data_IF_456264088729
#
_entry.id   IF_456264088729
#
_cell.length_a   1.000
_cell.length_b   1.000
_cell.length_c   1.000
_cell.angle_alpha   90.00
_cell.angle_beta   90.00
_cell.angle_gamma   90.00
#
_symmetry.space_group_name_H-M   'P 1'
#
loop_
_entity.id
_entity.type
_entity.pdbx_description
1 polymer ?
#
# COMPACT_ATOMS: atom_id res chain seq x y z
N UNK A 1 19.46 -13.23 8.87
CA UNK A 1 18.80 -13.47 8.18
C UNK A 1 17.20 -12.80 8.08
N UNK A 2 16.55 -11.78 6.86
CA UNK A 2 15.24 -11.08 7.38
C UNK A 2 14.48 -12.63 7.62
N UNK A 3 13.41 -12.13 8.17
CA UNK A 3 12.31 -13.63 8.61
C UNK A 3 10.83 -13.26 8.52
N UNK A 4 9.80 -14.67 8.03
CA UNK A 4 8.55 -14.36 8.20
C UNK A 4 8.04 -14.24 6.97
N UNK A 5 7.11 -15.10 6.38
CA UNK A 5 6.69 -14.75 5.01
C UNK A 5 6.36 -13.46 4.80
N UNK A 6 6.01 -13.07 3.65
CA UNK A 6 5.61 -11.99 3.01
C UNK A 6 4.26 -12.08 2.16
N UNK A 7 3.19 -11.53 2.17
CA UNK A 7 2.43 -11.72 0.66
C UNK A 7 2.22 -9.96 0.12
N UNK A 8 2.52 -10.24 -1.16
CA UNK A 8 2.33 -9.02 -2.12
C UNK A 8 0.93 -9.16 -2.40
N UNK A 9 -0.11 -8.26 -1.93
CA UNK A 9 -1.13 -7.87 -2.57
C UNK A 9 -1.15 -7.25 -3.48
N UNK A 10 -1.32 -6.96 -5.19
CA UNK A 10 -1.43 -6.18 -6.29
C UNK A 10 -2.88 -6.31 -6.91
N UNK A 11 -3.70 -5.17 -6.37
CA UNK A 11 -5.16 -4.80 -6.48
C UNK A 11 -4.84 -4.51 -8.12
N UNK A 12 -5.42 -5.51 -9.00
CA UNK A 12 -6.03 -4.77 -10.54
C UNK A 12 -7.23 -4.34 -10.76
N UNK A 13 -7.19 -3.38 -11.57
CA UNK A 13 -8.26 -2.86 -12.24
C UNK A 13 -7.96 -1.83 -13.51
N UNK A 14 -8.30 -2.94 -14.29
CA UNK A 14 -8.71 -2.02 -15.72
C UNK A 14 -6.75 -1.65 -16.05
N UNK A 15 -6.08 -2.84 -15.69
CA UNK A 15 -4.23 -2.33 -15.74
C UNK A 15 -3.36 -2.98 -16.72
N UNK A 16 -4.32 -3.36 -18.10
CA UNK A 16 -3.60 -3.52 -18.46
C UNK A 16 -2.37 -3.48 -19.37
N UNK A 17 -2.01 -1.93 -19.47
CA UNK A 17 -0.71 -0.95 -19.25
C UNK A 17 0.49 -1.45 -19.16
N UNK A 18 0.02 -1.75 -16.79
CA UNK A 18 1.17 -1.63 -16.44
C UNK A 18 1.50 -3.15 -15.68
N UNK A 19 0.43 -3.64 -15.56
CA UNK A 19 0.02 -4.93 -14.71
C UNK A 19 0.87 -5.88 -14.55
N UNK A 20 2.31 -6.05 -16.22
CA UNK A 20 3.22 -7.16 -16.36
C UNK A 20 4.12 -6.29 -15.98
N UNK A 21 4.69 -5.36 -16.11
CA UNK A 21 6.07 -4.59 -15.36
C UNK A 21 6.10 -4.41 -14.12
N UNK A 22 4.97 -4.45 -13.47
CA UNK A 22 4.41 -4.52 -11.83
C UNK A 22 5.02 -6.25 -11.32
N UNK A 23 4.26 -6.63 -11.62
CA UNK A 23 4.52 -8.16 -11.22
C UNK A 23 5.75 -8.78 -12.37
N UNK A 24 6.40 -8.81 -12.95
CA UNK A 24 7.74 -8.98 -13.33
C UNK A 24 8.35 -7.90 -12.34
N UNK A 25 8.54 -7.10 -12.04
CA UNK A 25 9.83 -6.09 -10.93
C UNK A 25 9.01 -7.54 -9.48
N UNK A 26 7.55 -7.32 -8.82
CA UNK A 26 7.70 -7.56 -7.79
C UNK A 26 8.29 -9.60 -7.62
N UNK A 27 8.06 -10.59 -9.09
CA UNK A 27 8.80 -11.55 -8.82
C UNK A 27 10.49 -11.70 -9.10
N UNK A 28 11.12 -10.57 -9.09
CA UNK A 28 12.37 -10.22 -9.34
C UNK A 28 13.36 -9.56 -7.75
N UNK A 29 12.53 -10.19 -6.76
CA UNK A 29 13.02 -9.64 -5.39
C UNK A 29 13.49 -10.35 -4.51
N UNK A 30 14.46 -10.02 -3.92
CA UNK A 30 15.74 -10.70 -3.27
C UNK A 30 15.31 -11.30 -2.29
N UNK A 31 14.40 -10.71 -1.57
CA UNK A 31 13.47 -11.53 -0.39
C UNK A 31 12.96 -12.61 -0.70
N UNK A 32 13.41 -13.94 0.17
CA UNK A 32 13.23 -15.42 -0.80
C UNK A 32 11.74 -16.42 -0.15
N UNK A 33 11.41 -15.30 0.91
CA UNK A 33 10.34 -16.28 1.88
C UNK A 33 8.90 -15.31 1.51
N UNK A 34 8.38 -15.62 -0.38
CA UNK A 34 7.31 -14.46 -0.18
C UNK A 34 6.55 -15.09 -1.13
N UNK A 35 5.00 -14.52 -1.50
CA UNK A 35 4.17 -14.97 -2.15
C UNK A 35 3.31 -13.62 -2.68
N UNK A 36 2.89 -13.87 -3.95
CA UNK A 36 2.42 -13.03 -4.68
C UNK A 36 0.54 -12.94 -4.87
N UNK A 37 -0.36 -12.50 -4.87
CA UNK A 37 -1.88 -12.53 -5.32
C UNK A 37 -1.80 -11.78 -5.90
N UNK A 38 -2.42 -11.35 -6.96
CA UNK A 38 -3.38 -10.07 -8.14
C UNK A 38 -4.89 -10.21 -7.68
N UNK A 39 -5.06 -9.20 -7.20
CA UNK A 39 -6.42 -9.67 -7.01
C UNK A 39 -7.35 -8.39 -8.12
N UNK A 40 -7.76 -9.58 -9.42
CA UNK A 40 -8.28 -9.00 -10.37
C UNK A 40 -9.68 -8.42 -10.11
N UNK A 41 -9.83 -7.16 -10.11
CA UNK A 41 -11.40 -6.11 -9.15
C UNK A 41 -12.42 -6.20 -10.76
N UNK A 42 -12.92 -6.95 -11.48
CA UNK A 42 -13.57 -7.33 -12.36
C UNK A 42 -12.96 -6.57 -13.56
N UNK A 43 -11.88 -6.72 -14.06
CA UNK A 43 -11.15 -5.73 -15.02
C UNK A 43 -11.84 -6.43 -16.45
N UNK A 44 -12.04 -5.40 -17.26
CA UNK A 44 -12.50 -5.50 -18.92
C UNK A 44 -11.58 -5.31 -19.71
N UNK A 45 -10.46 -4.85 -19.97
CA UNK A 45 -9.41 -4.21 -20.71
C UNK A 45 -8.12 -5.88 -20.83
N UNK A 46 -8.03 -6.89 -20.54
CA UNK A 46 -7.33 -7.72 -20.74
C UNK A 46 -6.58 -7.85 -20.34
N UNK A 47 -6.15 -7.56 -18.62
CA UNK A 47 -5.14 -7.14 -17.46
C UNK A 47 -5.18 -8.44 -16.76
N UNK A 48 -6.27 -8.91 -16.53
CA UNK A 48 -6.81 -9.94 -15.72
C UNK A 48 -6.03 -11.59 -17.03
N UNK A 49 -6.25 -11.69 -18.23
CA UNK A 49 -5.28 -12.76 -19.13
C UNK A 49 -4.04 -12.38 -19.28
N UNK A 50 -3.57 -11.42 -19.03
CA UNK A 50 -2.08 -11.06 -18.91
C UNK A 50 -1.65 -11.64 -17.13
N UNK A 51 -2.35 -11.30 -16.42
CA UNK A 51 -1.74 -11.67 -14.89
C UNK A 51 -2.20 -13.44 -15.10
N UNK A 52 -3.04 -13.99 -15.54
CA UNK A 52 -3.02 -15.02 -15.69
C UNK A 52 -2.42 -16.13 -16.30
N UNK A 53 -1.96 -15.91 -17.80
CA UNK A 53 -1.47 -16.51 -18.70
C UNK A 53 0.11 -15.61 -19.02
N UNK A 54 0.66 -14.88 -18.60
CA UNK A 54 1.84 -14.39 -19.16
C UNK A 54 2.37 -14.62 -17.51
N UNK A 55 2.13 -14.46 -16.82
CA UNK A 55 2.68 -14.37 -14.87
C UNK A 55 1.91 -15.24 -13.73
N UNK A 56 2.51 -16.46 -14.47
CA UNK A 56 1.42 -17.75 -13.63
C UNK A 56 2.22 -18.17 -12.23
N UNK A 57 3.33 -17.40 -11.94
CA UNK A 57 3.78 -17.74 -10.56
C UNK A 57 2.93 -17.13 -9.44
N UNK A 58 2.47 -15.98 -10.00
CA UNK A 58 1.45 -15.04 -9.00
C UNK A 58 0.14 -15.48 -9.19
N UNK A 59 -0.41 -15.92 -8.07
CA UNK A 59 -1.71 -16.67 -7.49
C UNK A 59 -2.57 -15.51 -7.99
N UNK A 60 -4.00 -15.44 -9.10
CA UNK A 60 -4.84 -15.14 -9.30
C UNK A 60 -6.49 -15.21 -8.45
N UNK A 61 -6.91 -14.22 -7.84
CA UNK A 61 -8.12 -13.92 -7.47
C UNK A 61 -8.71 -13.07 -8.20
N UNK A 62 -9.59 -13.69 -8.60
CA UNK A 62 -10.55 -12.68 -9.72
C UNK A 62 -11.54 -12.13 -8.90
N UNK A 63 -12.50 -11.10 -9.17
CA UNK A 63 -13.59 -10.83 -8.32
C UNK A 63 -14.73 -10.98 -9.42
N UNK A 64 -15.80 -11.01 -9.12
CA UNK A 64 -17.04 -11.34 -10.08
C UNK A 64 -17.51 -9.87 -10.19
N UNK A 65 -17.01 -8.30 -9.60
CA UNK A 65 -17.41 -7.17 -9.72
C UNK A 65 -16.63 -6.23 -9.01
N UNK A 66 -16.13 -4.94 -9.42
CA UNK A 66 -15.49 -3.93 -9.22
C UNK A 66 -15.95 -3.27 -7.25
N UNK A 67 -15.10 -4.07 -6.51
CA UNK A 67 -15.37 -4.06 -4.98
C UNK A 67 -14.65 -2.15 -4.49
N UNK A 68 -14.35 -1.98 -5.25
CA UNK A 68 -13.42 -0.68 -5.38
C UNK A 68 -11.69 -0.95 -4.51
N UNK A 69 -11.40 0.29 -3.91
CA UNK A 69 -9.97 0.10 -3.22
C UNK A 69 -10.09 -0.91 -2.16
N UNK A 70 -10.80 -0.08 -1.41
CA UNK A 70 -10.62 -1.09 0.24
C UNK A 70 -11.50 -2.38 0.23
N UNK A 71 -12.26 -2.74 -0.28
CA UNK A 71 -12.99 -4.51 -0.61
C UNK A 71 -12.17 -4.61 -1.39
N UNK A 72 -11.95 -4.46 -2.72
CA UNK A 72 -10.73 -5.29 -3.34
C UNK A 72 -9.49 -5.57 -3.09
N UNK A 73 -8.66 -4.51 -2.27
CA UNK A 73 -7.76 -5.27 -1.37
C UNK A 73 -7.64 -5.92 -0.27
N UNK A 74 -8.57 -5.80 0.67
CA UNK A 74 -9.30 -7.00 1.57
C UNK A 74 -9.38 -7.63 1.46
N UNK A 75 -9.63 -8.20 -0.40
CA UNK A 75 -9.80 -9.59 -0.47
C UNK A 75 -8.98 -10.28 -0.54
N UNK A 76 -7.54 -9.80 -0.69
CA UNK A 76 -6.24 -10.12 -1.08
C UNK A 76 -5.61 -10.47 0.44
N UNK A 77 -5.98 -9.21 0.88
CA UNK A 77 -5.18 -9.55 2.43
C UNK A 77 -5.92 -10.77 3.00
N UNK A 78 -6.99 -10.79 3.05
CA UNK A 78 -8.27 -11.97 3.67
C UNK A 78 -7.48 -13.86 3.35
N UNK A 79 -6.96 -13.37 2.05
CA UNK A 79 -6.33 -14.58 1.09
C UNK A 79 -4.63 -15.16 1.55
N UNK A 80 -4.37 -14.30 2.08
CA UNK A 80 -3.09 -14.22 2.40
C UNK A 80 -3.06 -14.78 3.95
N UNK A 81 -4.12 -13.89 4.63
CA UNK A 81 -4.05 -14.43 5.88
C UNK A 81 -4.83 -15.46 6.24
N UNK A 82 -5.15 -16.26 5.48
CA UNK A 82 -5.09 -18.10 5.54
C UNK A 82 -4.24 -18.87 5.88
N UNK A 83 -2.97 -18.17 5.03
CA UNK A 83 -1.67 -18.80 5.17
C UNK A 83 -0.71 -18.52 6.91
N UNK A 84 -1.10 -19.50 7.35
CA UNK A 84 -0.48 -19.66 8.79
C UNK A 84 1.10 -19.05 8.89
N UNK A 85 1.48 -19.07 7.88
CA UNK A 85 3.16 -18.71 7.80
C UNK A 85 2.99 -17.42 7.25
N UNK A 86 2.27 -16.76 6.92
CA UNK A 86 2.33 -15.08 6.88
C UNK A 86 2.35 -14.31 8.01
N UNK A 87 3.76 -13.99 7.82
CA UNK A 87 3.97 -12.39 9.17
C UNK A 87 3.47 -11.48 8.65
N UNK A 88 3.58 -10.73 6.92
CA UNK A 88 3.45 -9.66 6.47
C UNK A 88 2.50 -9.49 5.64
N UNK A 89 1.56 -8.74 5.07
CA UNK A 89 0.94 -8.33 3.97
C UNK A 89 1.30 -7.11 3.71
N UNK A 90 1.92 -7.09 1.99
CA UNK A 90 2.27 -5.90 1.44
C UNK A 90 1.10 -5.70 0.62
N UNK A 91 0.19 -4.04 0.61
CA UNK A 91 -0.18 -3.89 -0.52
C UNK A 91 0.18 -3.04 -1.53
N UNK A 92 -0.01 -3.20 -2.82
CA UNK A 92 0.81 -2.75 -3.85
C UNK A 92 0.34 -2.48 -5.17
N UNK A 93 -0.18 -1.76 -5.79
CA UNK A 93 -0.92 -1.19 -7.28
C UNK A 93 -0.34 -1.34 -7.80
N UNK A 94 -1.21 -1.99 -9.12
CA UNK A 94 -0.87 -2.30 -10.29
C UNK A 94 -0.18 -1.19 -11.18
N UNK A 95 -0.20 -0.15 -10.77
CA UNK A 95 0.54 0.65 -11.82
C UNK A 95 1.84 1.68 -11.23
N UNK A 96 2.52 0.39 -10.60
CA UNK A 96 3.91 0.36 -9.56
C UNK A 96 5.26 -0.17 -10.35
N UNK A 97 5.92 0.01 -10.15
CA UNK A 97 7.51 -1.05 -10.77
C UNK A 97 8.27 -0.61 -9.20
N UNK A 98 8.61 -1.51 -8.62
CA UNK A 98 9.56 -2.07 -7.28
C UNK A 98 10.77 -2.33 -7.82
N UNK A 99 11.83 -1.63 -6.73
CA UNK A 99 13.07 -2.30 -6.72
C UNK A 99 13.78 -3.36 -6.42
N UNK A 100 14.55 -4.12 -6.79
CA UNK A 100 14.49 -5.57 -6.74
C UNK A 100 15.22 -5.75 -4.82
N UNK A 101 15.56 -4.62 -4.21
CA UNK A 101 15.93 -4.73 -2.70
C UNK A 101 14.17 -4.59 -2.09
N UNK A 102 13.08 -3.71 -2.37
CA UNK A 102 12.30 -3.02 -1.93
C UNK A 102 11.70 -3.99 -0.94
N UNK A 103 11.24 -5.01 -1.20
CA UNK A 103 10.47 -6.26 -0.15
C UNK A 103 11.63 -6.67 0.99
N UNK A 104 12.83 -6.77 0.54
CA UNK A 104 14.02 -7.19 2.01
C UNK A 104 13.92 -5.43 2.68
N UNK A 105 13.61 -4.29 1.79
CA UNK A 105 13.78 -2.99 2.69
C UNK A 105 12.82 -2.85 3.61
N UNK A 106 11.40 -3.08 3.28
CA UNK A 106 10.17 -2.96 4.05
C UNK A 106 10.10 -3.94 5.13
N UNK A 107 10.70 -5.75 4.89
CA UNK A 107 10.53 -6.81 6.00
C UNK A 107 11.77 -5.95 7.32
N UNK A 108 12.63 -5.54 6.72
CA UNK A 108 13.50 -4.93 7.64
C UNK A 108 13.81 -4.24 8.81
N UNK A 109 13.06 -3.05 8.36
CA UNK A 109 12.43 -2.55 10.04
C UNK A 109 10.81 -3.11 10.41
N UNK A 110 10.52 -4.06 9.74
CA UNK A 110 8.88 -5.15 10.53
C UNK A 110 9.98 -5.73 11.72
N UNK A 111 11.00 -6.10 11.29
CA UNK A 111 11.62 -7.25 12.30
C UNK A 111 11.87 -6.82 13.86
N UNK A 112 11.60 -5.70 13.76
CA UNK A 112 11.23 -5.02 15.72
C UNK A 112 9.40 -5.03 16.11
N UNK A 113 9.33 -5.73 16.88
CA UNK A 113 8.20 -6.70 17.39
C UNK A 113 7.05 -4.73 17.53
N UNK A 114 7.92 -4.04 17.91
CA UNK A 114 7.16 -3.09 17.60
C UNK A 114 6.23 -2.00 16.41
N UNK A 115 6.75 -2.26 15.83
CA UNK A 115 6.35 -2.07 14.18
C UNK A 115 5.09 -3.01 13.57
N UNK A 116 3.75 -1.71 13.45
CA UNK A 116 3.11 -2.47 12.75
C UNK A 116 2.57 -2.47 11.21
N UNK A 117 2.89 -1.06 10.62
CA UNK A 117 3.32 -0.80 9.43
C UNK A 117 4.69 -0.03 9.21
N UNK A 118 4.99 -0.54 7.67
CA UNK A 118 5.71 0.20 6.83
C UNK A 118 5.71 0.69 5.81
N UNK A 119 6.07 2.15 5.35
CA UNK A 119 6.06 3.15 4.32
C UNK A 119 7.06 2.49 3.21
N UNK A 120 6.75 2.15 2.09
CA UNK A 120 7.82 2.77 0.68
C UNK A 120 8.32 3.90 0.49
N UNK A 121 9.43 4.38 0.29
CA UNK A 121 9.72 5.28 -0.59
C UNK A 121 9.32 5.21 -2.20
N UNK A 122 8.45 5.87 -2.48
CA UNK A 122 7.18 5.83 -3.64
C UNK A 122 8.08 7.50 -4.42
N UNK A 123 8.29 7.34 -6.12
CA UNK A 123 8.61 7.74 -6.55
C UNK A 123 7.69 8.14 -7.93
N UNK A 124 7.97 9.74 -8.09
CA UNK A 124 7.04 9.33 -9.60
C UNK A 124 7.92 8.73 -10.78
N UNK A 125 7.08 7.84 -11.32
CA UNK A 125 7.35 7.16 -12.53
C UNK A 125 8.07 7.89 -13.48
N UNK A 126 7.74 9.15 -13.80
CA UNK A 126 8.02 9.89 -15.32
C UNK A 126 9.05 10.69 -14.58
N UNK A 127 9.15 10.90 -13.40
CA UNK A 127 10.16 11.43 -12.89
C UNK A 127 10.93 11.04 -11.79
N UNK A 128 11.88 10.19 -11.60
CA UNK A 128 12.10 9.12 -10.43
C UNK A 128 13.33 9.90 -9.72
N UNK A 129 13.62 11.30 -9.64
CA UNK A 129 13.90 12.02 -8.94
C UNK A 129 12.84 13.10 -8.29
N UNK A 130 11.69 12.66 -7.90
CA UNK A 130 10.66 13.36 -7.48
C UNK A 130 9.98 12.26 -6.65
N UNK A 131 9.95 12.71 -5.45
CA UNK A 131 8.97 12.11 -4.28
C UNK A 131 7.68 12.38 -4.78
N UNK A 132 6.74 11.20 -4.56
CA UNK A 132 5.67 10.72 -4.87
C UNK A 132 4.83 10.90 -2.70
N UNK A 133 5.40 10.18 -2.67
CA UNK A 133 5.19 9.81 -1.01
C UNK A 133 6.76 8.91 -0.35
N UNK A 134 6.88 9.72 1.20
CA UNK A 134 8.00 9.12 1.94
C UNK A 134 7.17 8.53 3.16
N UNK A 135 6.17 7.65 3.12
CA UNK A 135 5.02 7.88 4.19
C UNK A 135 4.12 9.00 4.49
N UNK A 136 3.32 8.77 5.37
CA UNK A 136 1.93 9.49 6.00
C UNK A 136 2.37 10.93 6.66
N UNK A 137 1.74 11.85 7.06
CA UNK A 137 2.13 12.77 8.06
C UNK A 137 0.75 13.39 8.17
N UNK A 138 0.49 13.55 9.41
CA UNK A 138 -1.13 14.40 9.72
C UNK A 138 -0.97 15.96 10.19
N UNK A 139 -1.83 16.99 9.74
CA UNK A 139 -1.48 18.40 10.21
C UNK A 139 -2.30 18.96 11.07
N UNK A 140 -1.97 19.76 12.06
CA UNK A 140 -2.76 20.08 12.54
C UNK A 140 -4.35 20.04 12.91
N UNK A 141 -4.57 20.15 11.62
CA UNK A 141 -6.21 20.31 11.09
C UNK A 141 -6.49 18.83 11.07
N UNK A 142 -5.69 17.91 11.16
CA UNK A 142 -6.22 16.72 10.99
C UNK A 142 -5.98 16.22 9.54
N UNK A 143 -5.58 16.75 8.37
CA UNK A 143 -5.37 16.59 7.07
C UNK A 143 -4.31 15.40 6.99
N UNK A 144 -4.40 14.49 6.27
CA UNK A 144 -3.67 13.81 6.09
C UNK A 144 -2.52 14.25 4.75
N UNK A 145 -1.32 14.02 4.69
CA UNK A 145 -0.13 14.67 3.93
C UNK A 145 0.90 13.41 3.63
N UNK A 146 1.02 13.25 1.88
CA UNK A 146 2.22 12.90 1.45
C UNK A 146 3.42 13.31 2.02
N UNK A 147 4.26 12.68 2.61
CA UNK A 147 5.50 13.77 3.09
C UNK A 147 6.57 13.31 2.09
N UNK A 148 6.66 14.76 1.21
CA UNK A 148 7.79 15.14 0.35
C UNK A 148 7.06 14.95 -0.85
N UNK A 149 5.75 15.29 -1.33
CA UNK A 149 5.20 15.44 -2.20
C UNK A 149 5.60 16.72 -3.18
N UNK A 150 6.07 15.79 -4.32
CA UNK A 150 6.67 16.90 -5.38
C UNK A 150 7.78 17.16 -5.17
N UNK A 151 8.52 16.71 -3.90
CA UNK A 151 10.22 17.45 -3.88
C UNK A 151 10.82 16.68 -4.61
N UNK A 152 11.84 17.24 -5.10
CA UNK A 152 13.55 16.37 -5.23
C UNK A 152 13.95 15.65 -4.54
N UNK A 153 13.72 14.18 -4.45
CA UNK A 153 14.77 13.13 -3.84
C UNK A 153 15.96 13.39 -3.75
N UNK A 154 16.74 14.51 -2.25
CA UNK A 154 17.90 14.35 -2.30
C UNK A 154 18.57 13.99 -0.87
N UNK A 155 17.62 12.54 -0.49
CA UNK A 155 17.71 12.14 0.58
C UNK A 155 17.52 12.97 2.01
N UNK A 156 16.85 13.76 1.95
CA UNK A 156 16.35 14.93 3.05
C UNK A 156 15.64 13.91 4.12
N UNK A 157 14.59 13.29 4.06
CA UNK A 157 13.74 12.13 4.47
C UNK A 157 14.14 11.33 5.17
N UNK A 158 15.41 10.23 4.64
CA UNK A 158 15.73 9.35 4.70
C UNK A 158 16.43 9.34 6.39
N UNK A 159 16.46 10.11 6.82
CA UNK A 159 16.98 10.04 8.26
C UNK A 159 15.74 9.97 9.26
N UNK A 160 14.49 10.57 8.75
CA UNK A 160 13.40 10.15 9.96
C UNK A 160 12.47 8.96 9.10
N UNK A 161 12.44 8.41 9.99
CA UNK A 161 11.88 7.27 9.60
C UNK A 161 10.65 6.73 10.74
N UNK A 162 10.42 7.59 11.34
CA UNK A 162 9.22 7.89 11.92
C UNK A 162 8.48 8.75 11.76
N UNK A 163 7.25 7.86 10.85
CA UNK A 163 6.29 8.37 9.89
C UNK A 163 4.81 8.20 10.67
N UNK A 164 3.47 9.13 10.43
CA UNK A 164 2.40 8.56 11.03
C UNK A 164 1.88 7.31 10.24
N UNK A 165 1.84 6.57 8.93
CA UNK A 165 1.71 5.79 8.54
C UNK A 165 1.86 5.57 7.40
N UNK A 166 1.67 4.72 6.05
CA UNK A 166 1.95 4.35 4.76
C UNK A 166 1.19 4.71 3.94
N UNK A 167 0.98 5.00 2.75
CA UNK A 167 0.19 4.76 1.67
C UNK A 167 0.05 3.81 0.99
N UNK A 168 -1.47 3.70 0.82
CA UNK A 168 -1.71 2.06 0.53
C UNK A 168 -1.08 1.76 -1.03
N UNK A 169 -0.73 2.57 -1.52
CA UNK A 169 -0.64 2.25 -2.76
C UNK A 169 0.84 1.35 -2.78
N UNK A 170 2.14 1.18 -1.76
CA UNK A 170 3.07 0.14 -1.68
C UNK A 170 3.40 0.37 0.07
N UNK A 171 2.86 -0.44 0.91
CA UNK A 171 2.62 -0.19 2.44
C UNK A 171 2.91 -1.53 2.43
N UNK A 172 3.47 -2.07 3.75
CA UNK A 172 3.61 -3.72 4.59
C UNK A 172 2.85 -3.81 5.55
N UNK A 173 2.20 -4.35 6.43
CA UNK A 173 1.47 -4.40 7.37
C UNK A 173 1.94 -5.78 7.78
N UNK A 174 1.79 -5.97 9.43
CA UNK A 174 2.09 -6.65 10.25
C UNK A 174 0.96 -7.62 10.59
N UNK A 175 0.87 -8.75 10.07
CA UNK A 175 0.17 -9.70 10.95
C UNK A 175 -0.61 -9.23 12.08
N UNK A 176 -0.02 -9.38 13.50
CA UNK A 176 -0.34 -9.48 14.39
C UNK A 176 -1.02 -7.72 14.64
N UNK A 177 -0.65 -7.15 13.70
CA UNK A 177 -1.24 -5.37 13.97
C UNK A 177 -2.65 -5.77 13.47
N UNK A 178 -2.92 -6.52 12.30
CA UNK A 178 -4.18 -6.28 11.17
C UNK A 178 -4.61 -7.16 11.83
N UNK A 179 -4.43 -7.96 12.67
CA UNK A 179 -5.79 -9.16 13.74
C UNK A 179 -5.92 -8.32 14.79
N UNK A 180 -5.42 -7.12 15.11
CA UNK A 180 -5.55 -6.48 16.48
C UNK A 180 -6.97 -5.36 16.10
N UNK A 181 -6.51 -4.34 14.50
CA UNK A 181 -7.14 -3.33 14.50
C UNK A 181 -8.14 -3.94 13.25
N UNK A 182 -8.46 -5.36 12.41
CA UNK A 182 -8.49 -5.14 11.18
C UNK A 182 -8.07 -4.45 10.19
N UNK A 183 -8.44 -4.40 8.81
CA UNK A 183 -8.49 -4.02 7.81
C UNK A 183 -9.00 -2.70 7.33
N UNK A 184 -7.94 -2.89 6.03
CA UNK A 184 -9.11 -1.33 5.46
C UNK A 184 -10.61 -1.28 6.25
N UNK A 185 -11.43 -0.47 7.02
CA UNK A 185 -12.61 -0.20 6.55
C UNK A 185 -13.21 0.08 5.21
N UNK A 186 -13.97 -0.91 4.73
CA UNK A 186 -14.68 -1.26 3.56
C UNK A 186 -15.76 0.72 3.35
N UNK A 187 -16.00 0.91 3.95
CA UNK A 187 -17.05 2.02 3.90
C UNK A 187 -16.46 3.66 3.11
N UNK A 188 -14.96 3.84 3.45
CA UNK A 188 -13.50 4.50 3.02
C UNK A 188 -14.49 4.18 1.26
N UNK A 189 -15.01 3.14 1.14
CA UNK A 189 -14.47 2.62 -0.39
C UNK A 189 -12.97 2.74 -1.23
N UNK A 190 -12.59 4.27 -1.35
CA UNK A 190 -11.48 4.70 -1.81
C UNK A 190 -11.12 5.80 -1.42
N UNK A 191 -9.42 5.80 -1.25
CA UNK A 191 -9.08 7.65 -0.02
C UNK A 191 -9.45 7.61 1.07
N UNK A 192 -8.02 7.60 1.71
CA UNK A 192 -7.89 7.93 3.03
C UNK A 192 -8.04 6.56 4.22
N UNK A 193 -8.45 5.64 3.46
CA UNK A 193 -8.46 3.93 3.75
C UNK A 193 -7.38 3.82 4.69
N UNK A 194 -5.94 3.96 4.18
CA UNK A 194 -4.67 3.81 4.66
C UNK A 194 -4.16 4.37 5.62
N UNK A 195 -5.38 6.12 5.84
CA UNK A 195 -5.20 6.62 7.12
C UNK A 195 -5.77 6.29 8.11
N UNK A 196 -7.07 5.54 7.77
CA UNK A 196 -7.86 4.50 8.86
C UNK A 196 -6.93 3.98 9.79
N UNK A 197 -6.65 2.84 8.77
CA UNK A 197 -5.94 1.85 9.39
C UNK A 197 -4.31 2.41 10.00
N UNK A 198 -3.49 3.09 9.51
CA UNK A 198 -2.25 4.37 10.10
C UNK A 198 -2.83 4.55 11.27
N UNK A 199 -4.32 5.08 11.85
CA UNK A 199 -4.44 5.96 12.97
C UNK A 199 -5.13 4.69 13.75
N UNK A 200 -5.83 3.38 13.39
CA UNK A 200 -5.85 2.13 14.10
C UNK A 200 -4.49 1.38 14.96
N UNK A 201 -3.45 1.14 14.06
CA UNK A 201 -2.72 0.60 14.51
C UNK A 201 -1.83 1.63 15.23
N UNK A 202 -1.90 2.77 15.08
CA UNK A 202 -1.14 3.96 16.39
C UNK A 202 -1.64 3.73 17.68
N UNK A 203 -3.28 4.30 17.87
CA UNK A 203 -4.04 3.57 18.94
C UNK A 203 -3.82 2.51 19.21
N UNK A 204 -3.69 1.46 18.61
CA UNK A 204 -3.26 0.29 19.52
C UNK A 204 -1.85 0.25 20.01
N UNK A 205 -0.96 1.36 19.59
CA UNK A 205 0.44 1.19 20.37
C UNK A 205 1.33 1.14 19.39
N UNK A 206 0.88 0.15 18.49
CA UNK A 206 2.10 -0.04 16.98
C UNK A 206 3.05 1.70 16.32
N UNK A 207 3.91 1.13 16.48
CA UNK A 207 4.75 2.14 15.59
C UNK A 207 5.22 2.28 14.30
N UNK A 208 5.15 3.36 12.99
CA UNK A 208 4.86 3.31 11.93
C UNK A 208 6.27 3.73 11.32
N UNK A 209 6.76 2.55 10.66
CA UNK A 209 8.20 3.53 9.91
C UNK A 209 8.55 3.60 8.34
N UNK A 210 9.33 4.45 8.23
CA UNK A 210 9.61 4.76 6.81
C UNK A 210 10.62 3.98 6.83
N UNK A 211 10.76 4.07 5.41
CA UNK A 211 11.71 2.37 4.63
C UNK A 211 12.58 3.14 3.47
N UNK A 212 13.22 4.02 3.84
CA UNK A 212 14.17 4.85 2.62
C UNK A 212 14.52 3.80 1.46
N UNK A 213 15.07 2.71 1.87
CA UNK A 213 15.90 1.51 0.78
C UNK A 213 14.47 0.84 -0.11
N UNK A 214 13.00 0.99 0.84
CA UNK A 214 12.30 0.48 -0.27
C UNK A 214 11.70 1.43 -1.25
N UNK A 215 12.34 1.18 -2.52
CA UNK A 215 12.11 2.50 -3.67
C UNK A 215 10.43 1.67 -4.01
N UNK A 216 9.85 2.35 -4.94
CA UNK A 216 8.62 1.90 -5.54
C UNK A 216 8.67 3.34 -6.38
N UNK A 217 8.69 2.83 -7.89
CA UNK A 217 7.64 3.79 -9.19
C UNK A 217 6.61 3.93 -9.18
N UNK A 218 5.96 5.06 -8.66
CA UNK A 218 4.55 4.70 -9.04
C UNK A 218 3.82 5.69 -9.73
N UNK A 219 2.96 5.54 -10.94
CA UNK A 219 2.38 6.32 -12.68
C UNK A 219 1.49 6.91 -11.78
N UNK A 220 1.44 7.84 -10.95
CA UNK A 220 0.27 8.43 -10.03
C UNK A 220 -0.60 8.70 -11.00
N UNK A 221 -1.87 8.58 -10.00
CA UNK A 221 -3.24 8.54 -10.92
C UNK A 221 -3.96 7.86 -12.26
N UNK A 222 -2.94 6.71 -12.99
CA UNK A 222 -2.88 6.31 -13.67
C UNK A 222 -4.42 5.67 -13.94
N UNK A 223 -4.93 5.27 -12.91
CA UNK A 223 -6.53 4.90 -13.19
C UNK A 223 -7.61 5.44 -12.85
N UNK A 224 -7.11 7.10 -12.02
CA UNK A 224 -8.34 7.78 -11.80
C UNK A 224 -7.85 9.31 -12.20
N UNK A 225 -8.85 10.17 -12.85
CA UNK A 225 -8.26 11.31 -13.33
C UNK A 225 -7.84 12.04 -12.00
N UNK A 226 -6.82 12.95 -11.78
CA UNK A 226 -6.19 13.52 -10.68
C UNK A 226 -7.51 14.13 -10.00
N UNK A 227 -8.42 15.13 -11.57
CA UNK A 227 -9.10 16.12 -10.62
C UNK A 227 -10.47 16.10 -10.51
N UNK A 228 -10.60 14.52 -10.35
CA UNK A 228 -12.61 13.72 -10.62
C UNK A 228 -13.17 14.33 -9.24
N UNK A 229 -14.62 14.66 -9.54
CA UNK A 229 -15.54 15.23 -8.96
C UNK A 229 -15.81 14.07 -7.74
N UNK A 230 -15.69 13.14 -8.35
CA UNK A 230 -15.79 11.92 -7.36
C UNK A 230 -14.56 11.88 -6.43
N UNK A 231 -13.37 11.97 -7.24
CA UNK A 231 -12.37 11.83 -6.02
C UNK A 231 -11.93 13.15 -5.13
N UNK A 232 -12.36 13.84 -5.17
CA UNK A 232 -12.51 15.46 -4.11
C UNK A 232 -13.57 15.08 -3.08
N UNK A 233 -14.75 14.36 -3.63
CA UNK A 233 -15.78 14.26 -2.73
C UNK A 233 -15.55 12.73 -1.77
N UNK A 234 -14.88 11.80 -2.15
CA UNK A 234 -14.42 10.87 -1.70
C UNK A 234 -13.33 11.16 -0.75
N UNK A 235 -12.79 11.85 -0.64
CA UNK A 235 -11.42 12.19 -0.47
C UNK A 235 -11.88 13.07 0.76
N UNK A 236 -12.58 14.45 0.72
CA UNK A 236 -13.50 15.72 2.09
C UNK A 236 -13.78 14.22 2.84
N UNK A 237 -15.02 13.23 2.34
CA UNK A 237 -15.76 12.55 2.78
C UNK A 237 -15.22 12.06 4.09
N UNK A 238 -14.15 11.23 3.33
CA UNK A 238 -13.08 10.55 4.52
C UNK A 238 -12.34 11.03 5.43
N UNK A 239 -11.89 12.38 4.90
CA UNK A 239 -11.17 13.10 5.71
C UNK A 239 -12.27 13.42 7.26
N UNK A 240 -13.32 13.87 6.74
CA UNK A 240 -14.51 13.68 7.92
C UNK A 240 -14.75 12.81 8.66
N UNK A 241 -14.78 11.50 8.24
CA UNK A 241 -14.82 10.14 9.02
C UNK A 241 -13.23 10.14 9.46
N UNK A 242 -12.36 9.83 9.12
CA UNK A 242 -11.11 9.73 9.78
C UNK A 242 -10.72 10.63 11.21
N UNK A 243 -11.78 11.61 11.28
CA UNK A 243 -11.36 12.64 12.38
C UNK A 243 -12.49 12.11 13.50
N UNK A 244 -13.98 12.12 12.71
CA UNK A 244 -14.68 11.51 13.67
C UNK A 244 -14.41 10.01 14.17
N UNK A 245 -13.96 9.11 13.52
CA UNK A 245 -13.48 7.82 14.43
C UNK A 245 -12.28 7.92 14.95
N UNK A 246 -11.36 8.63 14.41
CA UNK A 246 -10.26 8.05 15.04
C UNK A 246 -9.48 9.54 16.13
N UNK A 247 -9.75 10.99 15.76
CA UNK A 247 -9.14 11.58 16.41
C UNK A 247 -9.46 12.05 17.90
N UNK A 248 -8.85 12.03 18.85
CA UNK A 248 -9.32 12.31 20.26
C UNK A 248 -9.91 13.82 20.52
N UNK A 249 -10.85 13.40 20.87
CA UNK A 249 -12.07 14.53 21.13
C UNK A 249 -11.54 15.08 22.19
N UNK A 250 -10.56 15.25 22.61
CA UNK A 250 -10.16 16.21 24.22
C UNK A 250 -9.24 16.69 23.96
N UNK A 251 -8.74 17.10 22.84
CA UNK A 251 -8.09 18.45 22.54
C UNK A 251 -8.49 19.60 22.00
#
# INVERSE_FOLDING_TARGET
MLTGRAWVVVLNWNGARYIRDCLESVLDQTYADYRVVVVDNASTDGSREIARDEVPEAELLALPENRHFARGTNAGFERALQDHDCAYVVALNNDTRVDPEWLAALVKPAEDARVGNVASKMLLMDHPDVINAAGLRITRDGAAVDRGWLQKDEGQLDRDVDVFGASGAAALYRREALDTVGLFDEDFVAYLEDVDLAWRIRLAGWECRFAPEAVVYHKFSASSNANSTWKTYASERNRIWNLVQNYPWRY
#
